data_IF_298728349805
#
_entry.id   IF_298728349805
#
_cell.length_a   1.000
_cell.length_b   1.000
_cell.length_c   1.000
_cell.angle_alpha   90.00
_cell.angle_beta   90.00
_cell.angle_gamma   90.00
#
_symmetry.space_group_name_H-M   'P 1'
#
loop_
_entity.id
_entity.type
_entity.pdbx_description
1 polymer ?
#
# COMPACT_ATOMS: atom_id res chain seq x y z
N UNK A 1 19.54 7.26 -18.98
CA UNK A 1 19.43 8.41 -18.77
C UNK A 1 17.72 7.66 -17.87
N UNK A 2 16.93 7.12 -18.67
CA UNK A 2 15.68 6.58 -18.16
C UNK A 2 15.44 5.68 -16.54
N UNK A 3 16.12 4.72 -16.53
CA UNK A 3 16.45 4.20 -15.22
C UNK A 3 16.18 5.42 -13.86
N UNK A 4 16.90 6.71 -13.89
CA UNK A 4 17.37 7.62 -12.92
C UNK A 4 15.53 8.18 -13.45
N UNK A 5 15.19 8.68 -14.16
CA UNK A 5 13.77 9.03 -13.94
C UNK A 5 12.80 8.17 -13.80
N UNK A 6 12.64 7.32 -13.84
CA UNK A 6 12.20 6.40 -13.71
C UNK A 6 11.81 6.40 -11.89
N UNK A 7 13.12 6.13 -11.18
CA UNK A 7 13.36 6.24 -10.06
C UNK A 7 12.87 7.42 -9.35
N UNK A 8 13.00 8.97 -9.64
CA UNK A 8 12.92 10.22 -9.35
C UNK A 8 10.93 10.06 -9.41
N UNK A 9 10.31 9.50 -9.90
CA UNK A 9 8.89 9.54 -10.43
C UNK A 9 8.51 8.38 -8.89
N UNK A 10 9.02 7.35 -9.00
CA UNK A 10 8.55 6.13 -8.06
C UNK A 10 8.84 6.62 -6.79
N UNK A 11 9.67 7.66 -6.47
CA UNK A 11 9.61 8.11 -5.19
C UNK A 11 9.13 9.35 -5.42
N UNK A 12 8.58 9.95 -5.77
CA UNK A 12 7.46 11.18 -5.71
C UNK A 12 6.16 10.18 -5.54
N UNK A 13 6.06 9.23 -6.08
CA UNK A 13 4.82 8.32 -6.26
C UNK A 13 4.53 7.88 -4.63
N UNK A 14 5.75 6.86 -4.67
CA UNK A 14 6.72 6.51 -3.24
C UNK A 14 5.53 7.69 -2.05
N UNK A 15 6.12 9.10 -1.95
CA UNK A 15 6.03 10.28 -0.97
C UNK A 15 4.80 10.44 -1.03
N UNK A 16 3.95 10.87 -1.88
CA UNK A 16 2.56 10.69 -2.28
C UNK A 16 1.42 9.70 -1.45
N UNK A 17 1.65 8.43 -1.50
CA UNK A 17 1.34 7.28 -1.11
C UNK A 17 1.31 7.49 0.17
N UNK A 18 2.31 7.88 1.01
CA UNK A 18 3.32 7.49 2.23
C UNK A 18 2.05 8.53 3.07
N UNK A 19 2.20 9.82 2.35
CA UNK A 19 1.23 11.07 2.72
C UNK A 19 -0.45 11.06 3.03
N UNK A 20 -0.41 10.45 2.29
CA UNK A 20 -2.48 10.00 2.11
C UNK A 20 -2.17 8.67 3.24
N UNK A 21 -1.39 8.00 3.33
CA UNK A 21 -1.18 6.66 4.39
C UNK A 21 -1.62 7.42 6.06
N UNK A 22 -0.59 8.13 5.67
CA UNK A 22 -0.50 9.43 7.31
C UNK A 22 -1.36 10.47 7.38
N UNK A 23 -2.24 10.73 6.40
CA UNK A 23 -3.70 11.29 6.26
C UNK A 23 -4.67 10.78 6.94
N UNK A 24 -5.06 9.27 6.35
CA UNK A 24 -5.56 8.68 6.85
C UNK A 24 -5.76 7.72 8.25
N UNK A 25 -4.53 7.84 8.99
CA UNK A 25 -3.99 7.28 10.37
C UNK A 25 -4.45 8.42 11.15
N UNK A 26 -4.26 9.55 10.98
CA UNK A 26 -4.11 11.02 11.65
C UNK A 26 -5.46 10.63 12.12
N UNK A 27 -6.32 10.66 11.22
CA UNK A 27 -8.07 10.63 10.78
C UNK A 27 -8.66 9.56 11.95
N UNK A 28 -8.20 8.52 11.50
CA UNK A 28 -8.36 7.17 12.44
C UNK A 28 -7.65 7.42 14.26
N UNK A 29 -6.70 7.57 14.27
CA UNK A 29 -6.55 8.43 15.31
C UNK A 29 -7.63 9.23 16.19
N UNK A 30 -7.52 10.55 15.53
CA UNK A 30 -8.82 11.66 15.39
C UNK A 30 -9.43 11.23 15.95
N UNK A 31 -10.54 10.00 15.34
CA UNK A 31 -11.36 9.39 15.41
C UNK A 31 -11.84 8.41 17.03
N UNK A 32 -10.47 7.83 16.79
CA UNK A 32 -10.47 6.86 18.20
C UNK A 32 -10.60 7.93 19.66
N UNK A 33 -9.83 8.87 19.11
CA UNK A 33 -9.29 9.78 20.79
C UNK A 33 -11.07 10.50 21.21
N UNK A 34 -11.34 10.70 19.91
CA UNK A 34 -12.82 10.88 20.33
C UNK A 34 -13.87 10.09 21.14
N UNK A 35 -13.92 8.92 20.23
CA UNK A 35 -14.76 7.51 21.04
C UNK A 35 -14.18 7.12 22.35
N UNK A 36 -12.71 7.35 22.67
CA UNK A 36 -12.31 7.40 23.84
C UNK A 36 -12.97 8.19 24.81
N UNK A 37 -13.05 8.92 24.57
CA UNK A 37 -13.64 10.38 25.34
C UNK A 37 -15.59 10.51 25.60
N UNK A 38 -16.01 9.65 25.06
CA UNK A 38 -16.97 9.36 24.96
C UNK A 38 -17.97 10.04 24.02
N UNK A 39 -17.00 10.91 23.03
CA UNK A 39 -17.99 12.09 21.96
C UNK A 39 -17.31 11.52 20.90
N UNK A 40 -18.55 10.52 19.91
CA UNK A 40 -18.35 10.43 18.68
C UNK A 40 -18.31 8.39 18.27
N UNK A 41 -18.31 7.90 17.32
CA UNK A 41 -18.26 6.95 17.00
C UNK A 41 -16.44 6.17 16.79
N UNK A 42 -16.20 4.77 17.02
CA UNK A 42 -15.55 4.05 16.40
C UNK A 42 -14.84 4.74 14.94
N UNK A 43 -13.95 4.34 14.76
CA UNK A 43 -12.87 4.59 13.58
C UNK A 43 -13.99 3.33 12.38
N UNK A 44 -14.26 3.71 10.92
CA UNK A 44 -15.46 3.23 10.49
C UNK A 44 -14.44 2.11 9.66
N UNK A 45 -15.67 1.23 9.05
CA UNK A 45 -14.51 -0.28 8.50
C UNK A 45 -14.30 0.49 6.86
N UNK A 46 -14.54 1.91 6.81
CA UNK A 46 -13.90 2.55 5.66
C UNK A 46 -12.72 3.18 5.99
N UNK A 47 -12.86 3.59 6.90
CA UNK A 47 -11.48 4.10 7.23
C UNK A 47 -10.27 3.67 7.27
N UNK A 48 -10.28 2.62 8.16
CA UNK A 48 -9.61 1.42 7.80
C UNK A 48 -9.07 0.79 6.48
N UNK A 49 -10.05 0.53 5.68
CA UNK A 49 -9.89 0.10 4.46
C UNK A 49 -9.35 1.07 3.65
N UNK A 50 -9.55 2.34 3.73
CA UNK A 50 -8.85 3.58 2.97
C UNK A 50 -7.39 3.72 3.63
N UNK A 51 -7.10 3.58 4.51
CA UNK A 51 -5.98 3.33 5.00
C UNK A 51 -4.93 2.14 4.56
N UNK A 52 -5.76 1.29 4.53
CA UNK A 52 -4.93 -0.29 4.20
C UNK A 52 -4.58 -0.02 2.85
N UNK A 53 -5.26 0.41 1.76
CA UNK A 53 -5.30 0.61 0.51
C UNK A 53 -3.95 1.76 0.39
N UNK A 54 -4.14 2.94 1.17
CA UNK A 54 -3.03 3.95 0.44
C UNK A 54 -1.63 2.94 1.54
N UNK A 55 -1.36 2.41 2.10
CA UNK A 55 -0.28 1.74 2.62
C UNK A 55 0.25 0.87 1.76
N UNK A 56 -0.78 0.01 0.99
CA UNK A 56 -0.28 -1.30 0.12
C UNK A 56 0.24 0.01 -1.22
N UNK A 57 -0.44 0.84 -1.76
CA UNK A 57 0.25 1.60 -2.50
C UNK A 57 1.19 2.07 -2.46
N UNK A 58 2.08 3.01 -1.00
CA UNK A 58 3.31 2.77 -0.37
C UNK A 58 4.06 2.09 -0.64
N UNK A 59 3.97 0.78 -0.20
CA UNK A 59 4.73 -0.81 -0.23
C UNK A 59 4.95 -1.12 -1.62
N UNK A 60 4.08 -0.84 -2.68
CA UNK A 60 4.20 -1.23 -4.08
C UNK A 60 5.90 -0.15 -4.76
N UNK A 61 5.14 0.79 -4.44
CA UNK A 61 6.20 1.72 -5.12
C UNK A 61 7.46 1.97 -4.47
N UNK A 62 7.07 1.73 -3.17
CA UNK A 62 8.53 1.16 -2.60
C UNK A 62 9.83 -0.20 -2.81
N UNK A 63 9.12 -0.84 -3.22
CA UNK A 63 9.43 -2.37 -3.87
C UNK A 63 9.57 -1.89 -5.07
N UNK A 64 9.16 -1.29 -5.91
CA UNK A 64 9.96 -0.77 -7.17
C UNK A 64 10.82 0.33 -7.21
N UNK A 65 10.97 1.32 -6.01
CA UNK A 65 12.28 2.07 -5.75
C UNK A 65 13.65 0.88 -5.45
N UNK A 66 13.36 0.04 -5.09
CA UNK A 66 14.29 -0.68 -4.81
C UNK A 66 14.98 -1.45 -5.78
N UNK A 67 13.68 -2.34 -6.58
CA UNK A 67 14.23 -2.54 -7.56
C UNK A 67 14.63 -1.72 -9.08
N UNK A 68 14.14 -0.61 -9.09
CA UNK A 68 15.14 0.19 -9.93
C UNK A 68 16.53 0.67 -9.29
N UNK A 69 16.49 1.07 -7.74
CA UNK A 69 18.06 0.89 -7.56
C UNK A 69 18.92 -0.13 -7.61
N UNK A 70 18.36 -1.61 -7.28
CA UNK A 70 19.54 -2.84 -7.44
C UNK A 70 19.98 -3.18 -8.74
N UNK A 71 19.09 -2.33 -9.88
CA UNK A 71 19.00 -2.98 -11.62
C UNK A 71 18.62 -4.49 -11.65
N UNK A 72 17.80 -4.91 -10.81
CA UNK A 72 17.17 -6.09 -10.55
C UNK A 72 15.40 -5.87 -11.48
N UNK A 73 15.67 -7.03 -12.54
CA UNK A 73 14.17 -6.58 -13.15
C UNK A 73 13.29 -7.02 -12.27
N UNK A 74 12.48 -6.85 -11.76
CA UNK A 74 11.19 -6.91 -11.13
C UNK A 74 11.41 -8.68 -11.02
N UNK A 75 11.70 -9.18 -10.27
CA UNK A 75 10.91 -10.99 -10.04
C UNK A 75 9.47 -10.53 -9.79
N UNK A 76 9.16 -11.04 -11.03
CA UNK A 76 7.82 -11.12 -11.06
C UNK A 76 7.23 -12.26 -10.09
N UNK A 77 5.78 -11.79 -9.89
CA UNK A 77 5.24 -12.59 -8.96
C UNK A 77 5.44 -13.98 -9.27
N UNK A 78 5.18 -15.13 -8.61
CA UNK A 78 5.24 -16.31 -9.62
C UNK A 78 3.40 -16.38 -9.80
N UNK A 79 3.25 -16.93 -11.12
CA UNK A 79 1.76 -17.06 -11.39
C UNK A 79 1.61 -18.83 -11.29
N UNK A 80 2.37 -19.07 -9.87
CA UNK A 80 1.62 -20.58 -9.61
C UNK A 80 0.42 -21.12 -9.28
N UNK A 81 -0.80 -20.48 -10.64
CA UNK A 81 -2.31 -20.71 -10.67
C UNK A 81 -2.18 -21.71 -12.35
N UNK A 82 -1.56 -22.76 -11.55
CA UNK A 82 -1.96 -23.83 -12.74
C UNK A 82 -2.74 -25.01 -12.14
N UNK A 83 -3.97 -25.07 -12.25
CA UNK A 83 -5.08 -26.27 -12.11
C UNK A 83 -4.83 -27.64 -11.88
N UNK A 84 -5.16 -27.79 -10.77
CA UNK A 84 -4.92 -29.40 -10.60
C UNK A 84 -6.31 -29.85 -9.71
N UNK A 85 -7.60 -29.79 -10.83
CA UNK A 85 -8.72 -30.38 -10.13
C UNK A 85 -8.77 -31.59 -10.76
N UNK A 86 -8.29 -32.59 -9.98
CA UNK A 86 -8.58 -33.81 -10.59
C UNK A 86 -10.04 -34.65 -9.75
N UNK A 87 -11.18 -34.10 -10.21
CA UNK A 87 -12.09 -34.89 -10.02
C UNK A 87 -11.80 -36.48 -10.13
N UNK A 88 -11.83 -37.49 -9.72
CA UNK A 88 -12.16 -38.83 -9.80
C UNK A 88 -13.34 -39.25 -9.02
N UNK A 89 -14.27 -39.79 -9.82
CA UNK A 89 -15.23 -40.36 -9.58
C UNK A 89 -14.92 -41.45 -9.46
#
# INVERSE_FOLDING_TARGET
MEHKEALLDSLAELRTAHDKASRAMAEIAATGARALKGSGNLPSPSQLRSYAQALAQAQRHLDRCLELMQGRPAMGMAPEVATGRSYAH
#
